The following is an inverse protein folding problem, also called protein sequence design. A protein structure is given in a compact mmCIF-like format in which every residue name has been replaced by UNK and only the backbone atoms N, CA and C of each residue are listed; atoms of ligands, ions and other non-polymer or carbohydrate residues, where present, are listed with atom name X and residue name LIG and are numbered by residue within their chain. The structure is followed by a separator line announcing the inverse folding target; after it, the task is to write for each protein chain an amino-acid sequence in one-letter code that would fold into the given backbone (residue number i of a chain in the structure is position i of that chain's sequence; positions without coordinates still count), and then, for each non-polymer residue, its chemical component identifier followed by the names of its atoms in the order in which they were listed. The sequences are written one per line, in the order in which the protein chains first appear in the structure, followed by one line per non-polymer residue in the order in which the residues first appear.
data_IF_428359046476
#
_entry.id   IF_428359046476
#
_cell.length_a   1.000
_cell.length_b   1.000
_cell.length_c   1.000
_cell.angle_alpha   90.00
_cell.angle_beta   90.00
_cell.angle_gamma   90.00
#
_symmetry.space_group_name_H-M   'P 1'
#
loop_
_entity.id
_entity.type
_entity.pdbx_description
1 polymer ?
#
# COMPACT_ATOMS: atom_id res chain seq x y z
N UNK A 1 -20.13 -25.71 4.60
CA UNK A 1 -20.03 -24.03 4.63
C UNK A 1 -19.04 -23.75 4.94
N UNK A 2 -18.83 -22.88 3.71
CA UNK A 2 -17.65 -22.22 3.77
C UNK A 2 -17.48 -20.87 4.67
N UNK A 3 -16.34 -21.07 5.41
CA UNK A 3 -16.02 -19.63 6.15
C UNK A 3 -16.06 -18.68 5.43
N UNK A 4 -16.78 -17.87 6.16
CA UNK A 4 -16.13 -16.12 5.18
C UNK A 4 -15.01 -15.64 5.40
N UNK A 5 -14.04 -15.64 3.99
CA UNK A 5 -13.19 -15.14 3.93
C UNK A 5 -12.95 -13.68 4.23
N UNK A 6 -12.41 -13.53 5.29
CA UNK A 6 -12.02 -12.56 5.95
C UNK A 6 -10.92 -11.48 4.84
N UNK A 7 -11.99 -10.93 4.10
CA UNK A 7 -10.73 -9.88 3.65
C UNK A 7 -9.57 -9.13 4.35
N UNK A 8 -8.46 -8.68 4.56
CA UNK A 8 -7.61 -7.91 5.42
C UNK A 8 -7.75 -6.51 5.10
N UNK A 9 -7.90 -5.62 5.87
CA UNK A 9 -8.66 -4.23 5.89
C UNK A 9 -7.13 -3.79 5.72
N UNK A 10 -8.08 -2.16 4.86
CA UNK A 10 -6.69 -1.30 3.76
C UNK A 10 -5.48 -1.04 5.06
N UNK A 11 -5.44 -0.58 6.00
CA UNK A 11 -4.79 -0.53 7.04
C UNK A 11 -3.73 -2.08 6.82
N UNK A 12 -4.53 -3.05 7.45
CA UNK A 12 -3.18 -4.09 7.24
C UNK A 12 -2.88 -4.66 6.37
N UNK A 13 -3.53 -4.13 5.15
CA UNK A 13 -2.54 -4.32 3.72
C UNK A 13 -1.42 -3.07 3.47
N UNK A 14 -1.71 -1.95 3.95
CA UNK A 14 -0.56 -0.59 4.12
C UNK A 14 0.24 -1.26 4.87
N UNK A 15 0.45 -2.07 6.28
CA UNK A 15 1.66 -2.01 7.33
C UNK A 15 2.15 -3.64 6.11
N UNK A 16 1.72 -4.43 5.73
CA UNK A 16 2.42 -5.24 4.96
C UNK A 16 3.16 -4.84 3.45
N UNK A 17 2.76 -3.92 3.05
CA UNK A 17 3.11 -3.19 1.83
C UNK A 17 5.07 -2.15 2.54
N UNK A 18 4.13 -1.44 3.54
CA UNK A 18 5.03 -0.85 3.98
C UNK A 18 6.30 -1.91 4.72
N UNK A 19 5.96 -3.16 4.82
CA UNK A 19 7.35 -4.35 5.50
C UNK A 19 7.80 -4.61 4.41
N UNK A 20 7.57 -4.61 3.00
CA UNK A 20 8.19 -5.56 1.68
C UNK A 20 9.16 -4.28 1.01
N UNK A 21 8.01 -3.24 1.39
CA UNK A 21 9.23 -2.18 0.68
C UNK A 21 10.59 -1.96 1.81
N UNK A 22 10.52 -1.82 3.03
CA UNK A 22 11.52 -1.77 3.92
C UNK A 22 12.31 -3.09 3.52
N UNK A 23 12.27 -3.79 3.48
CA UNK A 23 12.64 -5.28 3.23
C UNK A 23 14.00 -4.80 2.03
N UNK A 24 12.59 -4.49 0.86
CA UNK A 24 13.66 -4.23 0.11
C UNK A 24 15.05 -3.30 -0.39
N UNK A 25 14.29 -2.16 0.42
CA UNK A 25 14.79 -1.26 0.73
C UNK A 25 16.39 -1.33 1.38
N UNK A 26 16.19 -2.14 2.27
CA UNK A 26 17.43 -2.72 3.17
C UNK A 26 18.69 -3.06 2.80
N UNK A 27 18.45 -3.16 1.71
CA UNK A 27 19.33 -3.94 -0.01
C UNK A 27 20.64 -2.39 -0.19
N UNK A 28 21.62 -2.12 0.66
CA UNK A 28 22.58 -0.80 0.48
C UNK A 28 22.69 -0.97 -0.96
N UNK A 29 23.12 -1.89 -1.67
CA UNK A 29 23.74 -2.04 -2.92
C UNK A 29 22.59 -1.75 -3.90
N UNK A 30 21.03 -1.66 -3.70
CA UNK A 30 20.95 -2.06 -4.84
C UNK A 30 20.37 -0.44 -5.56
N UNK A 31 20.26 -0.34 -6.61
CA UNK A 31 20.20 0.85 -7.86
C UNK A 31 19.06 0.84 -7.77
N UNK A 32 18.37 0.13 -7.74
CA UNK A 32 16.71 -0.58 -8.22
C UNK A 32 16.19 -1.46 -7.50
N UNK A 33 14.64 -0.65 -7.02
CA UNK A 33 13.88 -1.70 -6.79
C UNK A 33 12.73 -2.18 -7.59
N UNK A 34 12.55 -3.84 -7.70
CA UNK A 34 11.86 -4.72 -8.93
C UNK A 34 10.49 -4.94 -7.79
N UNK A 35 9.16 -4.60 -7.89
CA UNK A 35 7.83 -4.99 -7.53
C UNK A 35 7.44 -5.84 -8.71
N UNK A 36 6.71 -7.09 -7.60
CA UNK A 36 5.76 -7.77 -8.67
C UNK A 36 4.62 -6.98 -8.94
N UNK A 37 3.92 -7.53 -9.95
CA UNK A 37 3.00 -6.93 -10.79
C UNK A 37 1.49 -6.86 -9.78
N UNK A 38 1.65 -7.81 -9.10
CA UNK A 38 0.37 -7.22 -7.48
C UNK A 38 0.82 -6.62 -6.31
N UNK A 39 2.06 -6.51 -6.14
CA UNK A 39 3.16 -5.54 -5.24
C UNK A 39 2.76 -3.80 -6.21
N UNK A 40 3.21 -3.87 -7.19
CA UNK A 40 2.73 -2.60 -7.77
C UNK A 40 1.38 -2.14 -8.05
N UNK A 41 0.52 -3.44 -8.09
CA UNK A 41 -1.16 -3.17 -8.27
C UNK A 41 -1.15 -2.25 -6.54
N UNK A 42 -0.78 -3.27 -5.34
CA UNK A 42 -1.25 -2.89 -3.78
C UNK A 42 -0.62 -1.45 -3.62
N UNK A 43 0.49 -1.21 -3.72
CA UNK A 43 0.85 0.58 -4.07
C UNK A 43 0.54 1.13 -4.41
N UNK A 44 -0.20 1.18 -5.66
CA UNK A 44 -0.77 1.96 -6.33
C UNK A 44 -1.89 2.69 -6.05
N UNK A 45 -2.77 1.39 -5.67
CA UNK A 45 -4.27 1.25 -4.72
C UNK A 45 -4.37 2.27 -3.61
N UNK A 46 -2.90 1.60 -2.92
CA UNK A 46 -2.80 2.66 -1.49
C UNK A 46 -2.51 4.28 -1.50
N UNK A 47 -1.68 4.33 -2.84
CA UNK A 47 -1.63 5.44 -2.93
C UNK A 47 -2.58 6.74 -3.21
N UNK A 48 -3.47 6.44 -4.57
CA UNK A 48 -4.47 6.55 -4.96
C UNK A 48 -5.69 6.64 -3.79
N UNK A 49 -5.77 5.79 -2.56
CA UNK A 49 -7.01 6.03 -1.66
C UNK A 49 -5.90 6.81 -0.77
N UNK A 50 -5.00 6.80 -0.07
CA UNK A 50 -4.67 8.13 0.72
C UNK A 50 -4.77 9.61 -0.57
N UNK A 51 -3.99 9.68 -1.50
CA UNK A 51 -4.41 11.05 -2.05
C UNK A 51 -5.98 11.12 -2.27
N UNK A 52 -7.25 10.31 -2.32
CA UNK A 52 -7.96 11.03 -2.30
C UNK A 52 -8.50 11.61 -0.95
N UNK A 53 -8.53 10.60 -0.17
CA UNK A 53 -8.83 11.17 1.33
C UNK A 53 -8.41 12.33 1.46
N UNK A 54 -6.91 12.47 1.43
CA UNK A 54 -6.31 14.02 1.50
C UNK A 54 -6.35 14.70 1.07
N UNK A 55 -7.05 14.96 -0.50
CA UNK A 55 -7.98 15.84 -1.05
C UNK A 55 -9.59 15.95 -0.54
N UNK A 56 -10.37 15.23 0.05
CA UNK A 56 -11.47 15.41 0.58
C UNK A 56 -11.19 16.05 1.63
N UNK A 57 -9.98 15.83 2.64
CA UNK A 57 -9.35 16.78 3.48
C UNK A 57 -9.37 17.75 3.62
N UNK A 58 -8.50 18.33 2.37
CA UNK A 58 -8.41 19.88 2.19
C UNK A 58 -9.57 20.39 1.50
N UNK A 59 -10.68 19.88 0.99
CA UNK A 59 -11.72 20.34 0.58
C UNK A 59 -12.76 20.69 1.77
N UNK A 60 -13.18 20.01 2.88
CA UNK A 60 -13.82 20.18 3.90
C UNK A 60 -12.75 21.55 4.87
N UNK A 61 -11.61 21.76 4.77
CA UNK A 61 -10.58 22.83 5.44
C UNK A 61 -11.62 24.32 4.65
N UNK A 62 -12.13 24.20 3.44
CA UNK A 62 -12.28 25.71 2.38
C UNK A 62 -13.55 25.88 2.83
#
# INVERSE_FOLDING_TARGET
MAEPQQMPSALQVARAMAQVLRTKLAVFGAEEIMLTREEAALCLGLAEGVSEQLDEDERAAD
#
